data_IF_179157038667
#
_entry.id   IF_179157038667
#
_cell.length_a   1.000
_cell.length_b   1.000
_cell.length_c   1.000
_cell.angle_alpha   90.00
_cell.angle_beta   90.00
_cell.angle_gamma   90.00
#
_symmetry.space_group_name_H-M   'P 1'
#
loop_
_entity.id
_entity.type
_entity.pdbx_description
1 polymer ?
#
# COMPACT_ATOMS: atom_id res chain seq x y z
N UNK A 1 -44.07 37.12 37.78
CA UNK A 1 -42.55 36.47 37.78
C UNK A 1 -42.10 34.69 37.42
N UNK A 2 -41.34 34.59 36.65
CA UNK A 2 -40.56 33.90 35.68
C UNK A 2 -41.43 32.53 36.01
N UNK A 3 -41.55 31.56 34.68
CA UNK A 3 -41.81 30.04 34.28
C UNK A 3 -40.48 29.02 33.81
N UNK A 4 -40.23 27.80 34.48
CA UNK A 4 -39.53 26.88 33.36
C UNK A 4 -40.21 26.15 33.30
N UNK A 5 -40.28 25.83 32.08
CA UNK A 5 -40.39 24.36 31.41
C UNK A 5 -38.96 23.95 30.56
N UNK A 6 -38.30 22.87 30.71
CA UNK A 6 -37.57 22.70 29.95
C UNK A 6 -37.67 21.51 28.70
N UNK A 7 -37.82 21.80 27.67
CA UNK A 7 -38.13 21.05 26.23
C UNK A 7 -36.92 20.49 26.25
N UNK A 8 -36.64 19.32 25.74
CA UNK A 8 -35.49 18.74 24.61
C UNK A 8 -35.68 19.22 23.74
N UNK A 9 -33.96 19.70 23.31
CA UNK A 9 -33.95 20.61 21.51
C UNK A 9 -33.90 19.51 20.48
N UNK A 10 -34.70 19.45 19.54
CA UNK A 10 -34.36 18.81 18.41
C UNK A 10 -33.08 19.08 18.01
N UNK A 11 -32.58 18.37 17.19
CA UNK A 11 -31.26 18.64 16.49
C UNK A 11 -31.07 18.93 14.80
N UNK A 12 -31.46 19.77 14.78
CA UNK A 12 -31.71 20.46 13.07
C UNK A 12 -30.47 19.39 12.14
N UNK A 13 -30.81 19.28 10.93
CA UNK A 13 -30.69 18.92 9.92
C UNK A 13 -29.36 19.47 8.69
N UNK A 14 -28.41 20.25 9.58
CA UNK A 14 -27.34 21.06 8.72
C UNK A 14 -25.75 20.68 9.67
N UNK A 15 -25.06 19.47 9.67
CA UNK A 15 -23.82 19.03 9.31
C UNK A 15 -23.20 18.27 8.70
N UNK A 16 -23.88 18.33 7.48
CA UNK A 16 -22.78 17.99 5.96
C UNK A 16 -22.51 19.29 5.17
N UNK A 17 -21.37 19.40 4.98
CA UNK A 17 -20.73 20.18 4.09
C UNK A 17 -19.94 21.04 4.98
N UNK A 18 -18.89 20.64 5.42
CA UNK A 18 -17.30 21.83 5.35
C UNK A 18 -16.09 21.07 5.25
N UNK A 19 -15.90 20.43 4.21
CA UNK A 19 -14.33 20.43 3.47
C UNK A 19 -13.95 21.12 2.28
N UNK A 20 -13.41 21.48 2.25
CA UNK A 20 -12.70 21.88 0.89
C UNK A 20 -13.58 22.59 -0.48
N UNK A 21 -13.85 23.70 -0.16
CA UNK A 21 -13.99 24.59 -1.37
C UNK A 21 -12.59 25.39 -1.41
N UNK A 22 -12.36 25.80 -3.17
CA UNK A 22 -11.20 26.44 -2.93
C UNK A 22 -9.89 26.02 -3.68
N UNK A 23 -9.60 25.20 -5.02
CA UNK A 23 -9.04 25.92 -6.02
C UNK A 23 -8.87 25.46 -6.94
N UNK A 24 -9.03 25.65 -8.14
CA UNK A 24 -9.16 25.53 -9.76
C UNK A 24 -7.39 26.68 -9.88
N UNK A 25 -6.18 26.58 -10.12
CA UNK A 25 -5.92 26.76 -12.27
C UNK A 25 -4.28 26.60 -11.61
N UNK A 26 -3.93 25.90 -12.71
CA UNK A 26 -2.63 25.89 -13.62
C UNK A 26 -1.90 24.18 -13.28
N UNK A 27 -1.46 24.03 -14.74
CA UNK A 27 -0.81 23.05 -14.78
C UNK A 27 0.85 22.96 -14.59
N UNK A 28 1.73 22.20 -13.83
CA UNK A 28 3.04 21.51 -13.90
C UNK A 28 3.28 20.70 -13.03
N UNK A 29 3.30 19.32 -13.00
CA UNK A 29 4.31 18.41 -12.01
C UNK A 29 4.41 18.41 -10.52
N UNK A 30 2.86 17.78 -9.86
CA UNK A 30 3.18 18.25 -8.71
C UNK A 30 2.91 16.50 -7.96
N UNK A 31 3.98 16.01 -7.49
CA UNK A 31 3.81 14.17 -6.80
C UNK A 31 3.17 14.64 -5.70
N UNK A 32 1.73 14.19 -5.86
CA UNK A 32 1.15 14.60 -4.41
C UNK A 32 1.12 13.42 -3.83
N UNK A 33 1.86 13.18 -2.43
CA UNK A 33 2.26 12.44 -1.27
C UNK A 33 0.79 12.69 0.06
N UNK A 34 -0.53 11.62 -0.57
CA UNK A 34 -1.18 12.04 0.13
C UNK A 34 -1.16 11.36 1.35
N UNK A 35 -0.85 11.61 2.89
CA UNK A 35 -0.78 10.91 4.03
C UNK A 35 -2.31 11.06 4.39
N UNK A 36 -2.65 9.38 3.96
CA UNK A 36 -4.58 9.58 5.12
C UNK A 36 -4.32 8.82 6.14
N UNK A 37 -4.58 10.00 7.43
CA UNK A 37 -4.75 9.38 8.59
C UNK A 37 -6.09 9.19 9.36
N UNK A 38 -6.57 7.55 8.95
CA UNK A 38 -7.98 7.65 9.36
C UNK A 38 -8.21 7.23 11.02
N UNK A 39 -8.79 8.22 11.48
CA UNK A 39 -9.23 8.53 12.93
C UNK A 39 -8.90 6.90 13.72
N UNK A 40 -8.54 6.25 15.03
CA UNK A 40 -8.84 5.31 15.64
C UNK A 40 -9.79 5.35 16.14
N UNK A 41 -10.98 4.45 16.41
CA UNK A 41 -11.68 4.13 17.83
C UNK A 41 -11.00 3.04 18.39
N UNK A 42 -10.79 3.15 19.79
CA UNK A 42 -10.59 2.46 20.90
C UNK A 42 -11.04 1.13 21.13
N UNK A 43 -10.04 0.07 20.71
CA UNK A 43 -10.48 -1.11 21.39
C UNK A 43 -10.06 -2.41 21.19
N UNK A 44 -8.78 -2.63 19.99
CA UNK A 44 -8.35 -3.18 19.72
C UNK A 44 -6.93 -3.37 19.09
N UNK A 45 -6.51 -4.42 19.35
CA UNK A 45 -4.70 -4.36 19.10
C UNK A 45 -4.69 -5.22 18.02
N UNK A 46 -5.67 -4.24 16.77
CA UNK A 46 -4.92 -4.49 15.35
C UNK A 46 -3.15 -3.62 15.13
N UNK A 47 -2.17 -4.10 15.04
CA UNK A 47 -0.84 -4.13 14.67
C UNK A 47 -1.65 -2.94 13.51
N UNK A 48 -1.47 -1.63 13.40
CA UNK A 48 -1.25 -0.53 12.47
C UNK A 48 -0.10 0.01 11.86
N UNK A 49 0.26 -1.72 10.74
CA UNK A 49 1.30 -1.34 9.68
C UNK A 49 0.79 -0.04 9.33
N UNK A 50 1.55 0.83 9.57
CA UNK A 50 1.15 2.32 8.76
C UNK A 50 1.63 2.29 7.17
N UNK A 51 0.76 3.29 6.45
CA UNK A 51 0.63 3.85 5.19
C UNK A 51 2.10 4.44 4.71
N UNK A 52 3.05 4.38 5.58
CA UNK A 52 4.33 5.06 6.02
C UNK A 52 5.01 4.06 4.93
N UNK A 53 4.95 2.82 4.64
CA UNK A 53 5.85 1.80 3.74
C UNK A 53 5.60 1.61 2.57
N UNK A 54 4.63 2.52 1.75
CA UNK A 54 4.61 2.47 0.30
C UNK A 54 4.07 3.64 -0.19
N UNK A 55 4.80 4.05 -1.72
CA UNK A 55 4.57 4.97 -2.11
C UNK A 55 3.20 4.62 -3.11
N UNK A 56 1.99 5.35 -2.75
CA UNK A 56 0.76 5.24 -3.64
C UNK A 56 0.60 5.98 -4.93
N UNK A 57 0.12 5.60 -6.31
CA UNK A 57 0.10 6.83 -7.36
C UNK A 57 -1.40 6.00 -7.46
N UNK A 58 -2.34 7.10 -7.03
CA UNK A 58 -3.96 6.94 -7.19
C UNK A 58 -4.70 6.75 -8.89
N UNK A 59 -5.26 6.12 -8.64
CA UNK A 59 -5.81 5.64 -10.30
C UNK A 59 -6.19 7.16 -11.13
N UNK A 60 -6.37 7.31 -12.39
CA UNK A 60 -6.30 8.55 -12.83
C UNK A 60 -7.73 8.83 -12.82
N UNK A 61 -8.43 8.00 -12.81
CA UNK A 61 -10.09 7.97 -12.42
C UNK A 61 -9.93 7.68 -11.04
N UNK A 62 -9.72 8.31 -10.09
CA UNK A 62 -9.53 8.32 -8.62
C UNK A 62 -11.08 7.64 -7.72
N UNK A 63 -11.85 9.00 -8.26
CA UNK A 63 -13.54 8.75 -8.13
C UNK A 63 -13.72 6.97 -8.36
N UNK A 64 -13.22 6.33 -9.77
CA UNK A 64 -13.53 5.34 -9.95
C UNK A 64 -13.00 4.05 -9.76
N UNK A 65 -12.08 4.06 -8.93
CA UNK A 65 -10.90 3.50 -8.61
C UNK A 65 -11.45 2.16 -8.26
N UNK A 66 -11.27 0.62 -8.66
CA UNK A 66 -11.63 -0.28 -8.31
C UNK A 66 -11.11 -1.36 -8.46
N UNK A 67 -9.50 -1.47 -8.55
CA UNK A 67 -8.33 -2.40 -8.73
C UNK A 67 -7.11 -1.73 -8.16
N UNK A 68 -6.07 -2.57 -8.03
CA UNK A 68 -5.15 -2.13 -7.10
C UNK A 68 -3.93 -3.02 -7.89
N UNK A 69 -2.50 -2.55 -8.08
CA UNK A 69 -1.79 -3.04 -8.35
C UNK A 69 -0.37 -3.30 -7.30
N UNK A 70 -0.28 -3.94 -6.50
CA UNK A 70 0.89 -3.98 -5.85
C UNK A 70 2.58 -4.12 -6.40
N UNK A 71 3.46 -4.08 -6.73
CA UNK A 71 4.64 -4.08 -7.12
C UNK A 71 5.65 -3.72 -5.65
N UNK A 72 6.43 -4.84 -5.83
CA UNK A 72 7.66 -5.09 -4.68
C UNK A 72 8.98 -4.84 -5.68
N UNK A 73 10.07 -4.15 -5.15
CA UNK A 73 11.03 -4.16 -5.65
C UNK A 73 12.25 -4.85 -5.42
N UNK A 74 13.37 -4.86 -6.56
CA UNK A 74 13.93 -5.91 -5.91
C UNK A 74 15.44 -5.42 -4.61
N UNK A 75 16.43 -6.23 -4.21
CA UNK A 75 17.16 -5.74 -3.03
C UNK A 75 17.76 -4.23 -3.56
N UNK A 76 18.07 -4.03 -2.77
CA UNK A 76 18.80 -2.80 -2.72
C UNK A 76 18.06 -1.13 -3.27
N UNK A 77 16.92 -1.67 -4.23
CA UNK A 77 15.89 -0.09 -4.64
C UNK A 77 14.81 0.14 -3.30
N UNK A 78 14.27 0.73 -3.60
CA UNK A 78 12.99 1.46 -2.86
C UNK A 78 11.65 1.32 -3.85
N UNK A 79 10.32 1.60 -3.59
CA UNK A 79 8.95 1.68 -4.17
C UNK A 79 8.97 2.80 -4.36
N UNK A 80 9.65 4.05 -4.32
CA UNK A 80 10.05 4.83 -5.40
C UNK A 80 10.39 4.86 -6.33
N UNK A 81 11.53 4.26 -6.67
CA UNK A 81 12.46 3.52 -7.91
C UNK A 81 11.59 2.86 -8.96
N UNK A 82 10.32 2.26 -8.13
CA UNK A 82 9.69 1.72 -9.16
C UNK A 82 7.82 2.49 -9.97
N UNK A 83 7.69 3.51 -8.87
CA UNK A 83 6.92 4.25 -9.13
C UNK A 83 6.47 4.58 -10.87
N UNK A 84 7.88 4.55 -11.52
CA UNK A 84 7.78 5.33 -13.26
C UNK A 84 6.84 4.22 -13.94
N UNK A 85 6.66 3.14 -13.10
CA UNK A 85 5.29 1.88 -13.88
C UNK A 85 4.01 2.22 -14.21
N UNK A 86 3.85 3.12 -12.97
CA UNK A 86 2.39 4.12 -12.59
C UNK A 86 2.48 5.39 -13.77
N UNK A 87 3.61 5.72 -13.90
CA UNK A 87 4.03 6.68 -14.81
C UNK A 87 3.51 6.30 -16.01
N UNK A 88 4.12 5.23 -16.76
CA UNK A 88 4.24 4.70 -17.75
C UNK A 88 2.85 4.29 -18.54
N UNK A 89 2.15 3.52 -17.28
CA UNK A 89 0.95 2.72 -17.56
C UNK A 89 0.06 4.01 -17.97
N UNK A 90 -0.27 4.73 -16.97
CA UNK A 90 -1.21 5.43 -17.00
C UNK A 90 -0.99 7.16 -18.19
N UNK A 91 0.16 7.05 -18.86
CA UNK A 91 0.91 7.86 -19.34
C UNK A 91 -0.11 7.44 -20.81
N UNK A 92 -0.02 6.19 -20.67
CA UNK A 92 -0.64 5.49 -22.21
C UNK A 92 -2.22 5.46 -21.85
N UNK A 93 -2.49 5.70 -21.21
CA UNK A 93 -4.33 5.35 -20.64
C UNK A 93 -4.39 4.19 -20.56
N UNK A 94 -3.84 3.68 -20.08
CA UNK A 94 -3.87 2.16 -19.50
C UNK A 94 -4.33 1.98 -18.22
N UNK A 95 -5.03 0.91 -18.30
CA UNK A 95 -5.79 0.56 -16.50
C UNK A 95 -6.29 2.40 -15.76
N UNK A 96 -7.07 3.22 -16.42
CA UNK A 96 -7.70 4.12 -15.56
C UNK A 96 -8.21 4.34 -14.28
N UNK A 97 -8.70 3.09 -13.85
CA UNK A 97 -9.35 2.82 -12.75
C UNK A 97 -8.33 2.36 -11.69
N UNK A 98 -6.92 1.85 -12.07
CA UNK A 98 -6.43 1.05 -11.45
C UNK A 98 -5.12 1.96 -11.04
N UNK A 99 -4.80 1.65 -9.02
CA UNK A 99 -4.09 2.37 -8.37
C UNK A 99 -2.81 1.62 -8.21
N UNK A 100 -1.42 2.01 -8.22
CA UNK A 100 -0.35 1.27 -7.89
C UNK A 100 0.34 1.58 -6.66
N UNK A 101 0.68 0.39 -6.22
CA UNK A 101 1.00 0.80 -4.08
C UNK A 101 2.95 0.49 -4.44
N UNK A 102 3.22 0.85 -4.41
CA UNK A 102 4.93 0.60 -4.60
C UNK A 102 5.25 0.47 -2.82
N UNK A 103 5.44 -0.84 -2.29
CA UNK A 103 6.26 -0.54 -0.97
C UNK A 103 7.66 -0.61 -0.83
N UNK A 104 7.94 -0.26 -0.03
CA UNK A 104 9.27 -0.04 0.90
C UNK A 104 9.69 -1.26 1.54
N UNK A 105 10.91 -2.34 1.32
CA UNK A 105 11.10 -3.07 2.00
C UNK A 105 12.07 -2.69 2.97
N UNK A 106 12.48 -3.04 4.06
CA UNK A 106 12.81 -2.99 5.54
C UNK A 106 14.44 -3.20 5.01
N UNK A 107 15.01 -1.51 5.94
CA UNK A 107 16.63 -1.94 5.80
C UNK A 107 17.34 -2.95 7.01
N UNK A 108 17.90 -4.30 5.80
CA UNK A 108 18.29 -5.28 6.57
C UNK A 108 20.00 -5.42 6.50
N UNK A 109 20.43 -6.43 7.10
CA UNK A 109 21.93 -6.20 7.18
C UNK A 109 21.57 -7.79 5.81
N UNK A 110 22.69 -7.65 4.61
CA UNK A 110 22.88 -8.51 2.94
C UNK A 110 23.84 -9.34 3.62
N UNK A 111 23.76 -10.43 3.95
CA UNK A 111 24.81 -11.41 4.09
C UNK A 111 26.01 -11.75 2.63
N UNK A 112 25.28 -11.58 1.73
CA UNK A 112 25.70 -11.88 0.46
C UNK A 112 26.75 -10.49 -0.35
N UNK A 113 26.15 -9.37 0.69
CA UNK A 113 26.93 -8.55 0.49
C UNK A 113 27.66 -7.87 1.57
N UNK A 114 28.46 -8.42 2.14
CA UNK A 114 29.26 -8.28 3.24
C UNK A 114 28.62 -7.77 4.55
N UNK A 115 27.62 -7.99 4.59
CA UNK A 115 26.03 -7.75 6.16
C UNK A 115 26.58 -6.49 5.46
N UNK A 116 26.43 -5.70 4.65
CA UNK A 116 25.69 -3.87 3.95
C UNK A 116 24.60 -3.90 4.62
N UNK A 117 23.80 -2.94 5.05
CA UNK A 117 22.45 -2.52 5.32
C UNK A 117 21.80 -2.05 4.15
N UNK A 118 20.92 -2.28 3.97
CA UNK A 118 20.20 -2.15 2.62
C UNK A 118 18.65 -2.57 2.35
N UNK A 119 17.64 -1.79 1.87
CA UNK A 119 16.18 -2.34 1.26
C UNK A 119 16.82 -3.56 0.98
N UNK A 120 16.21 -4.43 1.77
CA UNK A 120 15.89 -6.22 1.02
C UNK A 120 14.76 -6.45 2.27
N UNK A 121 13.83 -7.29 1.29
CA UNK A 121 12.58 -8.14 1.85
C UNK A 121 12.85 -9.21 3.07
N UNK A 122 14.21 -9.93 2.52
CA UNK A 122 14.70 -11.24 3.40
C UNK A 122 16.71 -11.23 3.02
N UNK A 123 17.05 -11.64 3.92
CA UNK A 123 18.89 -11.99 3.81
C UNK A 123 18.91 -13.06 3.00
N UNK A 124 20.22 -13.12 1.98
CA UNK A 124 20.38 -12.99 0.78
C UNK A 124 21.69 -13.81 1.01
N UNK A 125 22.27 -15.17 1.30
CA UNK A 125 23.30 -15.77 2.11
C UNK A 125 24.10 -16.22 1.03
N UNK A 126 23.69 -16.69 -0.02
CA UNK A 126 24.50 -16.77 -1.30
C UNK A 126 23.59 -16.60 -2.84
N UNK A 127 23.59 -16.48 -3.96
CA UNK A 127 22.92 -16.72 -4.78
C UNK A 127 23.11 -17.65 -6.28
N UNK A 128 24.57 -18.70 -5.86
CA UNK A 128 24.84 -18.96 -6.45
C UNK A 128 24.66 -20.88 -5.87
N UNK A 129 24.08 -21.28 -4.49
CA UNK A 129 23.94 -22.16 -3.83
C UNK A 129 22.39 -22.14 -3.68
N UNK A 130 22.16 -23.63 -4.36
CA UNK A 130 20.50 -23.55 -4.06
C UNK A 130 20.34 -24.60 -3.09
N UNK A 131 20.95 -25.08 -2.31
CA UNK A 131 21.16 -25.44 -0.85
C UNK A 131 21.29 -24.62 0.02
N UNK A 132 22.17 -23.51 -0.08
CA UNK A 132 22.30 -22.73 0.96
C UNK A 132 20.50 -22.59 2.06
N UNK A 133 21.07 -22.30 2.98
CA UNK A 133 19.98 -22.09 4.35
C UNK A 133 19.38 -20.94 3.90
N UNK A 134 18.17 -20.44 3.55
CA UNK A 134 17.07 -19.77 3.06
C UNK A 134 16.98 -18.76 4.49
N UNK A 135 16.69 -17.56 4.32
CA UNK A 135 16.00 -16.92 5.44
C UNK A 135 14.32 -17.03 5.39
N UNK A 136 13.96 -18.20 5.94
CA UNK A 136 12.68 -17.87 6.25
C UNK A 136 11.66 -17.39 7.11
N UNK A 137 12.74 -16.64 7.94
CA UNK A 137 12.24 -15.86 9.14
C UNK A 137 11.65 -14.11 8.47
N UNK A 138 12.45 -13.76 7.55
CA UNK A 138 13.09 -12.45 6.82
C UNK A 138 11.51 -12.53 5.99
N UNK A 139 11.75 -13.87 5.13
CA UNK A 139 10.92 -14.05 3.99
C UNK A 139 9.03 -14.26 4.59
N UNK A 140 8.85 -14.66 5.76
CA UNK A 140 7.90 -14.90 6.07
C UNK A 140 7.45 -13.61 6.86
N UNK A 141 8.56 -12.47 7.30
CA UNK A 141 8.30 -11.09 8.12
C UNK A 141 7.69 -10.29 6.98
N UNK A 142 8.21 -10.55 5.37
CA UNK A 142 8.14 -9.66 4.06
C UNK A 142 6.66 -9.76 3.88
N UNK A 143 6.38 -11.54 3.62
CA UNK A 143 4.83 -11.71 2.93
C UNK A 143 3.53 -11.10 4.53
N UNK A 144 4.27 -11.20 5.88
CA UNK A 144 2.94 -10.53 6.78
C UNK A 144 2.91 -8.51 5.89
N UNK A 145 4.11 -8.13 5.70
CA UNK A 145 3.79 -6.75 5.07
C UNK A 145 3.19 -6.68 4.23
N UNK A 146 3.50 -7.44 3.37
CA UNK A 146 2.34 -7.27 1.35
C UNK A 146 1.11 -7.70 2.27
N UNK A 147 0.55 -8.59 3.23
CA UNK A 147 -0.31 -9.04 3.37
C UNK A 147 -0.97 -8.51 3.90
N UNK A 148 -0.38 -7.55 4.97
CA UNK A 148 -1.04 -6.28 5.38
C UNK A 148 -1.52 -5.41 4.80
N UNK A 149 -0.56 -5.06 3.41
CA UNK A 149 -1.13 -4.02 2.42
C UNK A 149 -2.25 -4.38 1.20
N UNK A 150 -2.33 -5.94 1.19
CA UNK A 150 -3.50 -6.29 0.32
C UNK A 150 -4.70 -6.65 1.37
N UNK A 151 -4.34 -6.50 3.24
CA UNK A 151 -5.64 -6.53 3.62
C UNK A 151 -6.12 -4.96 3.55
N UNK A 152 -5.19 -4.07 3.80
CA UNK A 152 -5.94 -2.50 4.00
C UNK A 152 -6.44 -2.18 2.48
N UNK A 153 -6.25 -2.96 1.31
CA UNK A 153 -6.87 -2.28 -0.28
C UNK A 153 -8.34 -3.05 0.00
N UNK A 154 -8.06 -3.95 0.78
CA UNK A 154 -9.80 -4.24 0.44
C UNK A 154 -10.42 -4.30 1.24
N UNK A 155 -9.88 -3.38 2.60
CA UNK A 155 -10.84 -2.96 3.60
C UNK A 155 -10.85 -1.43 2.91
N UNK A 156 -10.53 -0.46 2.12
CA UNK A 156 -10.69 0.12 1.37
C UNK A 156 -11.83 0.07 0.07
N UNK A 157 -12.25 -1.30 -0.01
CA UNK A 157 -13.44 -1.48 -0.45
C UNK A 157 -12.97 -2.02 -2.02
N UNK A 158 -11.19 -2.37 -2.57
CA UNK A 158 -11.08 -3.28 -3.75
C UNK A 158 -11.20 -4.56 -3.50
N UNK A 159 -12.31 -5.31 -4.19
CA UNK A 159 -12.44 -6.69 -4.34
C UNK A 159 -10.81 -7.09 -4.49
N UNK A 160 -10.61 -8.17 -3.87
CA UNK A 160 -9.29 -8.94 -3.43
C UNK A 160 -9.26 -9.66 -5.18
N UNK A 161 -9.55 -10.45 -5.67
CA UNK A 161 -9.69 -10.19 -7.13
C UNK A 161 -9.22 -9.47 -8.28
N UNK A 162 -9.13 -8.16 -7.85
CA UNK A 162 -8.99 -6.95 -8.44
C UNK A 162 -7.95 -6.32 -8.09
N UNK A 163 -7.02 -6.70 -6.74
CA UNK A 163 -5.27 -7.00 -6.23
C UNK A 163 -4.53 -7.90 -7.07
N UNK A 164 -3.38 -6.97 -8.26
CA UNK A 164 -2.66 -8.13 -8.66
C UNK A 164 -1.04 -7.42 -8.15
N UNK A 165 -0.39 -8.76 -7.51
CA UNK A 165 1.02 -9.01 -6.97
C UNK A 165 1.93 -8.77 -7.96
N UNK A 166 2.88 -8.22 -8.02
CA UNK A 166 3.94 -8.03 -9.49
C UNK A 166 5.31 -7.66 -8.23
N UNK A 167 6.65 -7.86 -9.07
CA UNK A 167 7.54 -7.54 -8.17
C UNK A 167 8.81 -8.01 -9.35
N UNK A 168 10.14 -7.43 -8.82
CA UNK A 168 11.32 -7.37 -9.71
C UNK A 168 12.34 -8.37 -8.67
N UNK A 169 12.90 -9.17 -9.14
CA UNK A 169 13.76 -9.93 -8.47
C UNK A 169 13.18 -10.51 -6.56
N UNK A 170 14.46 -10.76 -6.17
CA UNK A 170 13.86 -10.11 -4.79
C UNK A 170 12.19 -10.02 -4.40
N UNK A 171 11.66 -9.24 -4.47
CA UNK A 171 10.48 -8.83 -4.93
C UNK A 171 9.45 -9.47 -5.69
N UNK A 172 9.47 -10.20 -6.36
CA UNK A 172 9.28 -11.22 -7.64
C UNK A 172 8.93 -12.36 -6.98
N UNK A 173 10.22 -12.93 -6.12
CA UNK A 173 9.90 -14.04 -5.11
C UNK A 173 8.39 -14.10 -3.81
N UNK A 174 9.01 -12.57 -3.39
CA UNK A 174 8.02 -12.24 -2.61
C UNK A 174 6.22 -12.39 -3.16
N UNK A 175 6.24 -11.98 -4.13
CA UNK A 175 5.36 -11.33 -4.49
C UNK A 175 4.51 -12.74 -5.03
N UNK A 176 5.48 -13.70 -5.81
CA UNK A 176 4.52 -14.90 -6.23
C UNK A 176 4.74 -15.76 -4.71
N UNK A 177 5.45 -15.99 -3.89
CA UNK A 177 5.12 -16.43 -2.58
C UNK A 177 4.01 -15.77 -1.98
N UNK A 178 4.01 -14.16 -1.71
CA UNK A 178 2.62 -13.80 -1.08
C UNK A 178 1.01 -14.28 -1.56
N UNK A 179 0.96 -13.94 -3.59
CA UNK A 179 0.22 -14.35 -3.83
C UNK A 179 -0.73 -16.02 -3.88
N UNK A 180 0.38 -17.13 -3.60
CA UNK A 180 0.19 -18.05 -3.72
C UNK A 180 -0.15 -18.88 -2.40
N UNK A 181 0.42 -17.97 -1.28
CA UNK A 181 0.21 -18.65 0.45
C UNK A 181 -1.35 -17.62 1.07
N UNK A 182 -1.48 -16.61 0.47
CA UNK A 182 -2.71 -15.62 0.85
C UNK A 182 -3.97 -16.59 1.18
N UNK A 183 -4.62 -16.56 2.11
CA UNK A 183 -5.55 -16.67 2.52
C UNK A 183 -7.33 -15.99 1.53
N UNK A 184 -6.39 -15.00 0.69
CA UNK A 184 -7.64 -14.33 -0.07
C UNK A 184 -7.33 -15.09 -1.18
N UNK A 185 -8.30 -15.22 -2.46
CA UNK A 185 -8.02 -15.73 -3.59
C UNK A 185 -7.84 -14.20 -4.35
N UNK A 186 -6.36 -13.81 -4.90
CA UNK A 186 -6.13 -12.56 -5.18
C UNK A 186 -6.54 -12.59 -7.03
N UNK A 187 -6.29 -11.52 -7.80
CA UNK A 187 -6.19 -11.15 -8.79
C UNK A 187 -4.70 -12.10 -9.76
N UNK A 188 -5.13 -13.09 -10.49
CA UNK A 188 -4.03 -13.50 -11.65
C UNK A 188 -3.65 -14.91 -11.50
N UNK A 189 -4.12 -15.55 -10.18
CA UNK A 189 -4.37 -17.16 -9.67
C UNK A 189 -5.51 -17.53 -10.02
#
# INVERSE_FOLDING_TARGET
MQAYTSGAPRLDSKHRDTCYRTLLLHPRSALHIYNCNLAHRRGERTMAITTARAIIVPAVESKLWDSTIIFSHGLGDTGAGWSFLAETWQGRKLFPRTAFVFPHAPTIPITCNGGMRMPGWYDIVDFGNLTAKEDEDGIRSSARILQGIITEQVERGIPSKRIILGGFSQGGVMSLLTGLTSEMSLGGK
#
